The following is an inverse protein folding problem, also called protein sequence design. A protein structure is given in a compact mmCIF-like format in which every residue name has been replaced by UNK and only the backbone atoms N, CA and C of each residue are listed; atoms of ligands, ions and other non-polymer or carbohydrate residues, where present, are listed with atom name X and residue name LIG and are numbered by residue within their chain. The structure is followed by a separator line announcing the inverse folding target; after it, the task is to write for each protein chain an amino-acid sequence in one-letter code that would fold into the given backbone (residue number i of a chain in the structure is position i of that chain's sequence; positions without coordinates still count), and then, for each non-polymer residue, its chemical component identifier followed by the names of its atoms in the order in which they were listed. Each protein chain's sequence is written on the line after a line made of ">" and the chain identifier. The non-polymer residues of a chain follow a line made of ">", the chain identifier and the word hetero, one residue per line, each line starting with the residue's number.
data_IF_152654502999
#
_entry.id   IF_152654502999
#
_cell.length_a   1.000
_cell.length_b   1.000
_cell.length_c   1.000
_cell.angle_alpha   90.00
_cell.angle_beta   90.00
_cell.angle_gamma   90.00
#
_symmetry.space_group_name_H-M   'P 1'
#
loop_
_entity.id
_entity.type
_entity.pdbx_description
1 polymer ?
#
# COMPACT_ATOMS: atom_id res chain seq x y z
N UNK A 1 2.14 -9.96 -9.87
CA UNK A 1 1.92 -8.69 -10.29
C UNK A 1 2.31 -8.20 -11.28
N UNK A 2 0.97 -7.68 -11.53
CA UNK A 2 0.98 -7.07 -12.83
C UNK A 2 1.77 -5.14 -12.93
N UNK A 3 1.97 -4.97 -14.04
CA UNK A 3 2.75 -3.40 -13.69
C UNK A 3 1.71 -2.69 -13.26
N UNK A 4 0.40 -2.56 -14.43
CA UNK A 4 -0.57 -1.82 -14.06
C UNK A 4 -0.85 -1.95 -12.64
N UNK A 5 -1.26 -2.85 -11.94
CA UNK A 5 -1.80 -2.96 -10.40
C UNK A 5 -0.40 -2.44 -9.72
N UNK A 6 0.80 -2.66 -10.15
CA UNK A 6 2.26 -1.89 -9.45
C UNK A 6 2.15 -0.63 -9.16
N UNK A 7 1.59 0.15 -10.86
CA UNK A 7 1.21 1.71 -10.76
C UNK A 7 0.25 2.14 -9.81
N UNK A 8 -0.54 1.54 -9.83
CA UNK A 8 -1.81 1.89 -9.18
C UNK A 8 -1.50 1.77 -7.80
N UNK A 9 -0.75 0.80 -6.94
CA UNK A 9 -0.30 0.89 -5.56
C UNK A 9 0.68 2.00 -5.06
N UNK A 10 1.58 2.28 -6.40
CA UNK A 10 2.64 3.60 -5.93
C UNK A 10 1.74 4.19 -5.72
N UNK A 11 0.61 4.96 -6.40
CA UNK A 11 -0.05 6.10 -6.78
C UNK A 11 -0.91 6.36 -5.76
N UNK A 12 -1.23 5.35 -5.11
CA UNK A 12 -1.90 5.33 -4.01
C UNK A 12 -0.93 5.87 -2.24
N UNK A 13 0.07 5.29 -2.34
CA UNK A 13 1.34 5.59 -1.44
C UNK A 13 1.82 6.63 -1.35
N UNK A 14 1.99 6.82 -2.69
CA UNK A 14 2.21 8.77 -2.71
C UNK A 14 1.28 9.80 -2.12
N UNK A 15 0.18 9.15 -2.99
CA UNK A 15 -1.26 10.18 -2.33
C UNK A 15 -1.35 10.19 -1.03
N UNK A 16 -1.02 8.83 -0.37
CA UNK A 16 -1.44 9.00 1.61
C UNK A 16 -0.52 9.77 1.48
N UNK A 17 0.95 9.91 1.29
CA UNK A 17 2.08 10.59 1.72
C UNK A 17 2.19 11.88 1.37
N UNK A 18 1.47 12.26 0.46
CA UNK A 18 1.30 13.87 0.15
C UNK A 18 -0.06 14.65 1.57
N UNK A 19 -1.09 13.49 1.60
CA UNK A 19 -1.64 13.98 2.84
C UNK A 19 -1.44 13.85 4.33
N UNK A 20 0.02 13.07 4.29
CA UNK A 20 0.26 13.27 5.88
C UNK A 20 -0.18 11.66 6.56
N UNK A 21 -0.88 10.94 5.51
CA UNK A 21 -1.41 9.70 6.00
C UNK A 21 -0.80 8.03 6.11
N UNK A 22 0.18 8.59 6.50
CA UNK A 22 1.44 7.08 6.02
C UNK A 22 1.16 6.30 7.28
N UNK A 23 0.18 6.20 8.66
CA UNK A 23 0.00 5.43 9.41
C UNK A 23 -1.72 4.55 8.87
N UNK A 24 -2.13 5.42 7.52
CA UNK A 24 -3.15 4.66 7.12
C UNK A 24 -3.04 3.00 6.81
N UNK A 25 -4.47 2.32 7.13
CA UNK A 25 -3.84 0.71 6.64
C UNK A 25 -3.88 0.67 5.14
N UNK A 26 -4.63 1.37 4.17
CA UNK A 26 -4.28 1.73 2.73
C UNK A 26 -2.74 1.68 2.09
N UNK A 27 -2.36 2.88 2.83
CA UNK A 27 -0.64 2.94 2.93
C UNK A 27 0.36 1.83 3.18
N UNK A 28 -0.25 1.08 4.66
CA UNK A 28 0.75 -0.33 4.70
C UNK A 28 0.17 -1.42 3.50
N UNK A 29 -0.90 -1.30 3.50
CA UNK A 29 -0.97 -2.55 2.39
C UNK A 29 -0.45 -2.22 1.03
N UNK A 30 -0.33 -0.60 0.63
CA UNK A 30 0.61 -0.76 -0.50
C UNK A 30 2.06 -0.82 -0.84
N UNK A 31 2.76 -0.76 0.72
CA UNK A 31 3.83 -1.09 0.94
C UNK A 31 4.10 -2.89 0.82
N UNK A 32 2.91 -3.15 1.40
CA UNK A 32 3.19 -4.76 1.51
C UNK A 32 3.45 -5.08 -0.33
N UNK A 33 2.12 -4.98 -1.11
CA UNK A 33 2.11 -5.05 -2.05
C UNK A 33 3.32 -4.72 -3.20
N UNK A 34 4.19 -3.77 -2.58
CA UNK A 34 5.22 -3.27 -3.50
C UNK A 34 6.29 -3.92 -3.06
N UNK A 35 6.13 -4.57 -1.74
CA UNK A 35 7.64 -5.47 -1.60
C UNK A 35 7.98 -4.47 -0.66
N UNK A 36 7.79 -3.20 0.06
CA UNK A 36 8.36 -2.31 0.68
C UNK A 36 8.13 -2.42 2.41
N UNK A 37 9.83 -2.19 2.84
CA UNK A 37 9.77 -2.51 4.41
C UNK A 37 9.11 -1.57 4.81
N UNK A 38 8.02 -2.38 5.84
CA UNK A 38 6.84 -1.29 6.18
C UNK A 38 5.50 -2.06 6.44
N UNK A 39 5.47 -3.02 5.29
CA UNK A 39 4.24 -3.52 5.17
C UNK A 39 3.92 -5.47 5.60
N UNK A 40 5.43 -5.26 5.87
CA UNK A 40 5.38 -7.19 6.34
C UNK A 40 4.00 -7.37 7.30
N UNK A 41 3.47 -6.54 8.17
CA UNK A 41 3.11 -7.27 9.29
C UNK A 41 1.48 -6.57 8.92
N UNK A 42 1.39 -6.09 8.13
CA UNK A 42 -0.07 -6.02 7.37
C UNK A 42 -0.86 -6.77 7.45
N UNK A 43 -2.36 -7.22 7.84
CA UNK A 43 -3.38 -8.27 7.73
C UNK A 43 -3.94 -7.48 6.93
N UNK A 44 -3.48 -8.57 5.44
CA UNK A 44 -4.45 -8.14 4.87
C UNK A 44 -5.99 -9.00 5.22
N UNK A 45 -7.56 -8.31 5.28
CA UNK A 45 -9.03 -8.82 5.09
C UNK A 45 -8.92 -9.41 4.06
N UNK A 46 -9.98 -10.11 4.10
CA UNK A 46 -10.17 -11.24 2.65
C UNK A 46 -11.41 -11.51 2.85
N UNK A 47 -12.32 -10.77 3.48
CA UNK A 47 -13.48 -10.69 3.57
C UNK A 47 -14.63 -10.21 2.90
N UNK A 48 -14.39 -10.16 1.88
CA UNK A 48 -14.95 -8.86 0.67
C UNK A 48 -16.04 -10.41 0.21
#
# INVERSE_FOLDING_TARGET
>A
MDERTRENWVKVKVALEEKGRTDAYFYRLALKRLGLPGGENVKEIESF
#
